data_IF_804861125798
#
_entry.id   IF_804861125798
#
_cell.length_a   1.000
_cell.length_b   1.000
_cell.length_c   1.000
_cell.angle_alpha   90.00
_cell.angle_beta   90.00
_cell.angle_gamma   90.00
#
_symmetry.space_group_name_H-M   'P 1'
#
loop_
_entity.id
_entity.type
_entity.pdbx_description
1 polymer ?
#
# COMPACT_ATOMS: atom_id res chain seq x y z
N UNK A 1 9.27 4.55 6.24
CA UNK A 1 10.08 3.56 6.23
C UNK A 1 9.24 3.41 5.18
N UNK A 2 10.79 3.11 3.51
CA UNK A 2 9.94 2.50 2.62
C UNK A 2 10.69 0.59 2.57
N UNK A 3 9.69 -0.18 2.15
CA UNK A 3 10.18 -1.69 2.44
C UNK A 3 10.87 -1.93 0.85
N UNK A 4 12.04 -2.26 0.83
CA UNK A 4 12.43 -2.88 -0.34
C UNK A 4 12.54 -4.29 -0.88
N UNK A 5 12.58 -4.68 -1.53
CA UNK A 5 12.79 -6.32 -2.54
C UNK A 5 11.63 -7.00 -2.29
N UNK A 6 10.20 -5.75 -2.20
CA UNK A 6 8.83 -7.06 -1.57
C UNK A 6 8.65 -7.67 -2.59
N UNK A 7 8.89 -7.39 -3.69
CA UNK A 7 8.75 -7.88 -5.54
C UNK A 7 7.01 -7.71 -5.79
N UNK A 8 6.48 -6.49 -5.20
CA UNK A 8 5.02 -5.76 -5.30
C UNK A 8 5.62 -5.28 -6.49
N UNK A 9 6.72 -4.30 -6.42
CA UNK A 9 6.75 -3.29 -7.53
C UNK A 9 7.21 -3.58 -8.66
N UNK A 10 6.08 -3.12 -9.59
CA UNK A 10 6.14 -3.59 -11.01
C UNK A 10 4.81 -4.49 -11.64
N UNK A 11 4.19 -5.03 -10.50
CA UNK A 11 3.11 -5.93 -10.82
C UNK A 11 2.13 -5.07 -11.53
N UNK A 12 1.73 -5.52 -12.82
CA UNK A 12 0.55 -5.08 -14.04
C UNK A 12 -0.73 -6.06 -13.01
N UNK A 13 -1.81 -4.99 -12.62
CA UNK A 13 -2.89 -5.73 -12.01
C UNK A 13 -4.42 -5.00 -12.75
N UNK A 14 -5.34 -5.45 -12.46
CA UNK A 14 -6.66 -4.84 -12.98
C UNK A 14 -7.15 -4.36 -11.63
N UNK A 15 -7.37 -3.00 -11.59
CA UNK A 15 -8.24 -2.04 -10.52
C UNK A 15 -9.22 -2.92 -9.53
N UNK A 16 -9.83 -3.60 -10.61
CA UNK A 16 -10.81 -3.79 -9.16
C UNK A 16 -11.04 -4.91 -8.71
N UNK A 17 -9.68 -6.03 -8.76
CA UNK A 17 -9.18 -7.22 -8.48
C UNK A 17 -8.26 -6.39 -7.32
N UNK A 18 -7.09 -5.59 -7.60
CA UNK A 18 -6.11 -5.11 -7.14
C UNK A 18 -7.29 -4.81 -5.52
N UNK A 19 -7.99 -3.62 -5.51
CA UNK A 19 -8.77 -3.14 -4.47
C UNK A 19 -9.27 -4.07 -3.91
N UNK A 20 -10.00 -5.37 -4.72
CA UNK A 20 -10.82 -6.46 -3.31
C UNK A 20 -9.70 -7.24 -2.92
N UNK A 21 -8.09 -7.39 -3.33
CA UNK A 21 -6.95 -8.10 -2.31
C UNK A 21 -6.86 -7.27 -1.19
N UNK A 22 -6.84 -5.95 -1.58
CA UNK A 22 -6.08 -4.80 -0.47
C UNK A 22 -7.45 -4.93 0.45
N UNK A 23 -8.43 -4.81 -0.12
CA UNK A 23 -9.70 -4.82 1.07
C UNK A 23 -9.72 -5.91 2.38
N UNK A 24 -9.14 -7.22 1.39
CA UNK A 24 -8.82 -8.54 2.58
C UNK A 24 -7.88 -8.91 3.26
N UNK A 25 -6.93 -7.87 3.17
CA UNK A 25 -5.53 -7.52 4.02
C UNK A 25 -6.25 -6.54 4.71
N UNK A 26 -7.38 -5.68 5.05
CA UNK A 26 -8.09 -4.41 5.42
C UNK A 26 -7.14 -3.31 5.30
N UNK A 27 -6.63 -3.08 3.89
CA UNK A 27 -6.22 -1.76 2.91
C UNK A 27 -7.41 -0.97 2.43
N UNK A 28 -7.70 -0.05 3.00
CA UNK A 28 -8.46 0.86 2.55
C UNK A 28 -8.73 2.06 1.80
N UNK A 29 -9.03 2.36 0.46
CA UNK A 29 -8.70 3.73 -0.15
C UNK A 29 -9.50 4.66 0.84
N UNK A 30 -8.03 5.36 1.04
CA UNK A 30 -8.80 6.23 2.30
C UNK A 30 -8.43 8.11 1.72
N UNK A 31 -9.65 8.76 1.43
CA UNK A 31 -9.67 10.13 0.92
C UNK A 31 -8.76 10.86 -0.31
N UNK A 32 -8.22 9.97 -1.07
CA UNK A 32 -7.43 10.56 -2.38
C UNK A 32 -8.61 10.33 -3.58
N UNK A 33 -8.81 11.56 -4.19
CA UNK A 33 -8.56 11.96 -5.30
C UNK A 33 -7.45 12.03 -6.29
N UNK A 34 -7.25 11.07 -6.70
CA UNK A 34 -6.05 10.85 -7.90
C UNK A 34 -6.48 10.15 -9.01
N UNK A 35 -6.43 11.03 -9.74
CA UNK A 35 -7.02 9.88 -11.22
C UNK A 35 -5.97 9.05 -11.87
N UNK A 36 -4.78 9.53 -11.25
CA UNK A 36 -3.61 8.32 -12.14
C UNK A 36 -3.40 7.77 -10.46
N UNK A 37 -3.56 7.27 -9.63
CA UNK A 37 -2.95 6.90 -8.56
C UNK A 37 -3.91 6.47 -7.63
N UNK A 38 -3.97 5.25 -7.06
CA UNK A 38 -4.58 4.62 -5.98
C UNK A 38 -3.77 4.09 -4.62
N UNK A 39 -4.10 4.68 -3.69
CA UNK A 39 -3.61 4.64 -2.14
C UNK A 39 -4.23 3.67 -1.05
N UNK A 40 -3.89 2.59 -0.96
CA UNK A 40 -4.82 1.72 0.31
C UNK A 40 -3.79 1.70 1.43
N UNK A 41 -4.20 2.36 2.64
CA UNK A 41 -3.88 2.43 4.16
C UNK A 41 -4.61 1.72 4.55
N UNK A 42 -3.35 0.64 5.60
CA UNK A 42 -3.58 -0.17 6.72
C UNK A 42 -3.64 0.55 7.88
N UNK A 43 -4.38 1.11 8.80
CA UNK A 43 -3.85 1.78 10.04
C UNK A 43 -3.45 1.04 11.33
N UNK A 44 -2.31 1.00 11.99
CA UNK A 44 -1.75 0.42 13.29
C UNK A 44 -2.44 1.25 14.31
N UNK A 45 -2.48 1.04 15.24
CA UNK A 45 -2.57 1.88 16.65
C UNK A 45 -1.76 0.50 17.91
N UNK A 46 -0.50 1.31 18.12
CA UNK A 46 -0.01 0.45 19.39
C UNK A 46 0.27 1.53 20.04
N UNK A 47 1.38 1.05 20.99
CA UNK A 47 1.80 1.65 22.63
C UNK A 47 2.45 2.80 22.23
N UNK A 48 3.34 2.52 21.00
CA UNK A 48 4.10 3.74 20.03
C UNK A 48 3.93 4.37 19.34
N UNK A 49 2.75 4.85 19.25
CA UNK A 49 1.44 5.73 18.46
C UNK A 49 0.72 4.87 16.87
N UNK A 50 0.46 5.75 16.51
CA UNK A 50 -0.75 5.82 15.35
C UNK A 50 0.54 5.21 14.03
N UNK A 51 0.67 4.31 13.11
CA UNK A 51 1.28 4.13 11.73
C UNK A 51 0.31 3.59 10.95
N UNK A 52 0.61 4.08 9.53
CA UNK A 52 -0.16 3.60 8.28
C UNK A 52 1.02 2.69 7.43
N UNK A 53 0.33 1.26 7.06
CA UNK A 53 1.09 0.61 6.31
C UNK A 53 0.28 0.78 4.41
N UNK A 54 1.16 1.66 3.68
CA UNK A 54 0.76 2.16 2.56
C UNK A 54 1.14 1.44 0.96
N UNK A 55 0.10 1.19 0.74
CA UNK A 55 0.27 0.16 -0.43
C UNK A 55 -0.26 1.04 -1.81
N UNK A 56 1.07 1.50 -2.61
CA UNK A 56 0.14 2.82 -4.37
C UNK A 56 0.26 1.67 -4.91
N UNK A 57 -0.55 2.12 -5.74
CA UNK A 57 -0.42 1.62 -7.35
C UNK A 57 -0.97 3.02 -8.49
N UNK A 58 -0.12 3.28 -9.46
CA UNK A 58 -0.68 3.92 -10.74
C UNK A 58 -1.07 2.97 -12.16
N UNK A 59 -1.98 4.35 -12.82
CA UNK A 59 -2.85 3.67 -14.03
C UNK A 59 -1.72 3.59 -15.35
N UNK A 60 -1.34 2.41 -15.51
CA UNK A 60 -0.40 2.37 -17.02
C UNK A 60 -1.52 2.02 -18.10
N UNK A 61 -2.62 1.80 -17.99
CA UNK A 61 -3.61 1.89 -19.43
C UNK A 61 -4.92 2.04 -18.40
N UNK A 62 -5.90 2.22 -19.39
CA UNK A 62 -7.29 2.45 -18.92
C UNK A 62 -7.72 3.80 -17.79
N UNK A 63 -8.55 3.48 -17.43
CA UNK A 63 -9.38 4.32 -16.26
C UNK A 63 -9.65 4.02 -15.29
N UNK A 64 -8.91 4.58 -14.19
CA UNK A 64 -9.38 5.00 -12.79
C UNK A 64 -10.69 4.87 -11.92
N UNK A 65 -11.34 5.91 -13.11
CA UNK A 65 -12.61 6.69 -12.38
C UNK A 65 -13.91 5.60 -13.20
N UNK A 66 -13.92 4.76 -14.16
CA UNK A 66 -14.56 3.74 -14.31
C UNK A 66 -14.24 2.44 -13.66
N UNK A 67 -12.98 2.24 -13.12
CA UNK A 67 -12.40 1.07 -12.52
C UNK A 67 -12.38 -0.22 -13.46
N UNK A 68 -11.81 0.64 -14.22
CA UNK A 68 -11.16 -0.52 -15.57
C UNK A 68 -9.85 0.31 -15.76
N UNK A 69 -9.02 -0.40 -15.27
CA UNK A 69 -7.76 -0.21 -15.39
C UNK A 69 -6.43 -0.94 -14.84
N UNK A 70 -5.37 -0.99 -16.18
CA UNK A 70 -4.37 -1.55 -15.67
C UNK A 70 -3.43 -1.02 -14.79
N UNK A 71 -2.95 -1.28 -13.44
CA UNK A 71 -2.28 -0.54 -12.32
C UNK A 71 -1.04 -1.75 -12.24
N UNK A 72 -0.37 -0.41 -12.34
CA UNK A 72 1.61 -0.62 -11.93
C UNK A 72 1.07 -0.65 -10.58
N UNK A 73 1.69 -1.38 -9.26
CA UNK A 73 1.92 -1.27 -7.92
C UNK A 73 3.50 -1.14 -7.75
N UNK A 74 3.72 -0.37 -6.57
CA UNK A 74 4.76 0.26 -6.66
C UNK A 74 5.22 0.18 -5.10
N UNK A 75 6.01 1.02 -4.47
CA UNK A 75 7.08 0.12 -3.13
C UNK A 75 6.29 0.71 -2.08
N UNK A 76 5.70 0.18 -1.19
CA UNK A 76 5.24 -0.01 0.05
C UNK A 76 5.65 0.70 0.96
N UNK A 77 5.09 1.20 1.71
CA UNK A 77 5.60 2.03 2.91
C UNK A 77 5.04 2.40 4.09
N UNK A 78 5.78 2.28 5.24
CA UNK A 78 5.44 1.87 7.03
C UNK A 78 5.38 3.62 7.02
N UNK A 79 4.42 4.25 7.31
CA UNK A 79 4.97 6.05 7.91
C UNK A 79 3.97 5.94 8.85
N UNK A 80 4.62 7.21 10.15
CA UNK A 80 4.05 7.28 11.14
C UNK A 80 3.16 8.31 11.26
N UNK A 81 1.96 8.67 11.87
CA UNK A 81 1.62 9.35 12.34
C UNK A 81 1.69 10.33 13.52
N UNK A 82 2.23 11.61 13.08
CA UNK A 82 2.22 12.41 14.70
C UNK A 82 1.62 13.34 14.70
N UNK A 83 0.36 13.42 15.37
CA UNK A 83 -0.13 14.21 15.89
C UNK A 83 0.36 15.39 17.14
N UNK A 84 -0.21 16.67 16.84
CA UNK A 84 -1.12 17.60 15.78
C UNK A 84 -0.17 18.26 14.38
N UNK A 85 0.86 17.67 14.52
CA UNK A 85 1.57 18.67 13.48
C UNK A 85 2.22 18.05 11.80
N UNK A 86 1.27 16.57 12.22
CA UNK A 86 1.11 15.86 10.18
C UNK A 86 1.74 14.58 10.71
N UNK A 87 2.61 14.26 9.36
CA UNK A 87 3.85 13.54 9.22
C UNK A 87 5.23 14.07 8.80
N UNK A 88 5.92 13.93 9.85
CA UNK A 88 7.34 14.14 10.04
C UNK A 88 8.50 13.19 9.53
N UNK A 89 9.34 13.73 8.83
CA UNK A 89 10.24 12.52 8.16
C UNK A 89 11.52 13.28 9.03
N UNK A 90 11.90 12.78 10.29
CA UNK A 90 12.98 13.18 10.96
C UNK A 90 14.04 11.72 11.53
N UNK A 91 15.16 11.53 11.38
CA UNK A 91 15.91 11.27 11.82
C UNK A 91 15.96 10.18 12.82
N UNK A 92 14.97 10.35 14.19
CA UNK A 92 14.14 9.87 15.23
C UNK A 92 13.25 8.86 15.03
N UNK A 93 12.50 8.78 13.65
CA UNK A 93 11.77 8.12 13.12
C UNK A 93 12.04 6.46 13.96
N UNK A 94 11.00 5.84 15.29
CA UNK A 94 11.14 4.30 15.49
C UNK A 94 10.00 3.79 14.90
N UNK A 95 10.27 2.98 14.17
CA UNK A 95 9.16 2.00 13.92
C UNK A 95 9.76 0.48 14.76
N UNK A 96 8.41 0.05 15.66
CA UNK A 96 8.87 -1.06 16.01
C UNK A 96 8.81 -2.57 15.34
N UNK A 97 9.93 -3.07 15.85
CA UNK A 97 10.48 -4.23 14.91
C UNK A 97 8.82 -5.52 14.91
N UNK A 98 7.81 -5.46 16.35
CA UNK A 98 7.04 -6.20 15.65
C UNK A 98 6.16 -5.76 14.94
N UNK A 99 5.97 -4.53 14.36
CA UNK A 99 4.99 -3.49 13.45
C UNK A 99 5.33 -4.05 12.14
N UNK A 100 7.14 -3.62 11.90
CA UNK A 100 7.74 -4.29 11.20
C UNK A 100 7.38 -5.69 10.36
N UNK A 101 7.51 -6.65 11.36
CA UNK A 101 7.06 -8.23 10.85
C UNK A 101 6.17 -8.48 10.36
N UNK A 102 4.74 -7.78 10.93
CA UNK A 102 3.40 -7.68 10.52
C UNK A 102 3.64 -7.23 9.22
N UNK A 103 3.84 -6.07 8.98
CA UNK A 103 3.88 -5.41 7.54
C UNK A 103 4.45 -6.51 6.28
N UNK A 104 5.27 -6.75 6.40
CA UNK A 104 6.06 -7.69 6.50
C UNK A 104 5.04 -8.92 5.64
N UNK A 105 4.81 -9.69 6.86
CA UNK A 105 3.79 -10.65 6.51
C UNK A 105 2.36 -10.23 5.63
N UNK A 106 2.14 -9.31 5.98
CA UNK A 106 0.76 -8.63 4.90
C UNK A 106 1.39 -8.72 3.81
N UNK A 107 2.54 -7.85 3.19
CA UNK A 107 3.21 -7.77 1.97
C UNK A 107 3.65 -9.31 1.29
N UNK A 108 3.94 -9.76 1.97
CA UNK A 108 3.59 -11.37 1.35
C UNK A 108 2.98 -11.93 0.86
N UNK A 109 2.05 -11.64 1.78
CA UNK A 109 0.31 -12.52 1.42
C UNK A 109 -0.50 -11.74 0.48
N UNK A 110 -0.24 -10.59 0.36
CA UNK A 110 -0.70 -9.80 -0.86
C UNK A 110 -0.02 -9.70 -2.14
N UNK A 111 1.64 -10.35 -2.40
CA UNK A 111 2.07 -10.42 -3.28
C UNK A 111 1.71 -11.89 -3.59
N UNK A 112 1.47 -12.72 -2.77
CA UNK A 112 1.00 -14.03 -3.72
C UNK A 112 -0.27 -13.99 -4.12
N UNK A 113 -1.40 -13.32 -3.86
CA UNK A 113 -2.70 -13.15 -4.18
C UNK A 113 -2.36 -12.25 -5.50
N UNK A 114 -2.07 -10.74 -6.02
CA UNK A 114 -1.72 -10.40 -6.75
C UNK A 114 -0.67 -10.96 -8.01
N UNK A 115 0.38 -11.37 -7.41
CA UNK A 115 0.63 -12.54 -8.66
C UNK A 115 -0.01 -13.54 -9.27
N UNK A 116 -0.95 -13.74 -8.77
CA UNK A 116 -1.61 -15.13 -9.51
C UNK A 116 -2.24 -14.30 -10.46
N UNK A 117 -3.00 -12.89 -10.45
CA UNK A 117 -3.29 -12.02 -11.35
C UNK A 117 -2.29 -11.12 -12.12
N UNK A 118 -1.19 -11.70 -12.27
CA UNK A 118 -0.30 -10.80 -12.70
C UNK A 118 -0.61 -10.44 -13.99
N UNK A 119 -0.73 -9.26 -15.22
CA UNK A 119 -0.65 -9.01 -16.70
C UNK A 119 0.29 -8.65 -16.77
N UNK A 120 0.86 -9.65 -18.16
CA UNK A 120 2.05 -9.50 -18.84
C UNK A 120 2.01 -8.55 -19.93
N UNK A 121 2.30 -7.68 -19.57
CA UNK A 121 3.10 -5.90 -20.23
C UNK A 121 4.37 -6.39 -21.10
#
# INVERSE_FOLDING_TARGET
MYFENTGLENIHVDIALLESIMNNHALTKEGQWDYERVTYDRKFIVREGTYYLRVFAYATDGDVDSNDATMRVMKPVLGKHYYPHGVEYGEDEHFPEHLIKTCIGILDSIKKEVKAFEISV
#
